data_IF_933340227556
#
_entry.id   IF_933340227556
#
_cell.length_a   1.000
_cell.length_b   1.000
_cell.length_c   1.000
_cell.angle_alpha   90.00
_cell.angle_beta   90.00
_cell.angle_gamma   90.00
#
_symmetry.space_group_name_H-M   'P 1'
#
loop_
_entity.id
_entity.type
_entity.pdbx_description
1 polymer ?
#
# COMPACT_ATOMS: atom_id res chain seq x y z
N UNK A 1 -31.24 28.36 38.03
CA UNK A 1 -30.55 27.72 37.20
C UNK A 1 -31.43 26.62 35.97
N UNK A 2 -30.92 27.16 34.89
CA UNK A 2 -31.40 26.87 33.57
C UNK A 2 -31.13 25.57 33.51
N UNK A 3 -32.30 24.32 33.29
CA UNK A 3 -32.28 23.25 33.11
C UNK A 3 -31.99 23.19 31.98
N UNK A 4 -31.49 21.81 31.54
CA UNK A 4 -30.81 21.12 30.48
C UNK A 4 -32.17 21.08 29.06
N UNK A 5 -33.13 20.81 29.47
CA UNK A 5 -34.11 20.58 28.97
C UNK A 5 -35.15 22.32 28.34
N UNK A 6 -34.16 22.99 29.44
CA UNK A 6 -34.61 24.48 28.62
C UNK A 6 -33.50 24.89 27.72
N UNK A 7 -32.09 24.71 27.59
CA UNK A 7 -30.99 25.39 27.00
C UNK A 7 -31.34 24.26 25.60
N UNK A 8 -31.91 23.17 25.64
CA UNK A 8 -32.27 22.24 24.63
C UNK A 8 -33.39 23.12 23.44
N UNK A 9 -33.98 23.73 24.24
CA UNK A 9 -35.57 24.47 23.52
C UNK A 9 -34.76 25.82 22.93
N UNK A 10 -33.56 26.20 23.37
CA UNK A 10 -33.31 27.44 22.64
C UNK A 10 -32.55 27.66 21.38
N UNK A 11 -33.05 28.54 20.77
CA UNK A 11 -32.34 28.77 19.00
C UNK A 11 -31.29 28.58 19.09
N UNK A 12 -30.46 29.19 19.76
CA UNK A 12 -28.73 29.28 19.51
C UNK A 12 -28.57 27.40 19.67
N UNK A 13 -28.17 27.06 20.83
CA UNK A 13 -28.48 25.79 21.15
C UNK A 13 -28.53 24.84 19.78
N UNK A 14 -29.65 24.88 18.82
CA UNK A 14 -29.69 23.82 17.68
C UNK A 14 -29.14 24.63 16.73
N UNK A 15 -29.09 25.81 16.31
CA UNK A 15 -27.57 26.18 15.91
C UNK A 15 -26.38 26.21 15.89
N UNK A 16 -26.41 25.92 17.14
CA UNK A 16 -24.63 25.23 17.42
C UNK A 16 -24.81 23.73 17.38
N UNK A 17 -25.58 23.01 17.01
CA UNK A 17 -26.10 21.54 17.28
C UNK A 17 -25.38 21.04 15.69
N UNK A 18 -26.53 22.15 14.63
CA UNK A 18 -26.35 21.90 13.57
C UNK A 18 -25.04 22.01 12.73
N UNK A 19 -24.11 23.17 13.41
CA UNK A 19 -23.00 23.75 12.93
C UNK A 19 -21.82 22.81 13.09
N UNK A 20 -22.20 22.44 14.74
CA UNK A 20 -20.76 21.12 15.36
C UNK A 20 -21.36 20.02 14.06
N UNK A 21 -22.41 19.47 13.69
CA UNK A 21 -22.75 18.47 12.92
C UNK A 21 -22.17 18.46 11.77
N UNK A 22 -21.53 19.85 11.16
CA UNK A 22 -21.75 19.99 9.90
C UNK A 22 -20.06 20.00 9.70
N UNK A 23 -19.79 20.98 10.86
CA UNK A 23 -18.23 20.99 11.10
C UNK A 23 -17.50 19.63 10.85
N UNK A 24 -17.97 18.58 12.14
CA UNK A 24 -17.36 17.30 12.77
C UNK A 24 -17.65 16.71 10.80
N UNK A 25 -18.87 16.91 10.37
CA UNK A 25 -18.91 15.35 8.85
C UNK A 25 -17.88 15.95 8.15
N UNK A 26 -17.80 17.55 7.86
CA UNK A 26 -16.62 18.14 6.76
C UNK A 26 -15.27 17.62 7.06
N UNK A 27 -14.73 17.82 8.13
CA UNK A 27 -13.59 17.79 9.24
C UNK A 27 -13.57 16.24 9.08
N UNK A 28 -14.50 15.30 9.55
CA UNK A 28 -14.26 13.61 9.47
C UNK A 28 -14.48 13.12 7.91
N UNK A 29 -14.79 13.70 7.32
CA UNK A 29 -15.06 13.51 5.60
C UNK A 29 -13.15 13.63 4.78
N UNK A 30 -12.94 14.98 5.32
CA UNK A 30 -11.61 15.55 5.26
C UNK A 30 -10.44 14.10 5.28
N UNK A 31 -10.45 14.45 7.07
CA UNK A 31 -9.66 13.58 7.32
C UNK A 31 -9.72 12.16 6.71
N UNK A 32 -11.01 11.53 6.56
CA UNK A 32 -11.10 10.00 6.26
C UNK A 32 -10.25 10.39 4.02
N UNK A 33 -10.80 10.84 3.90
CA UNK A 33 -10.14 10.96 2.33
C UNK A 33 -8.66 10.92 2.53
N UNK A 34 -8.53 11.98 2.98
CA UNK A 34 -6.79 12.13 2.79
C UNK A 34 -6.04 10.91 3.38
N UNK A 35 -6.37 10.63 4.43
CA UNK A 35 -5.57 8.90 5.48
C UNK A 35 -6.42 7.80 4.12
N UNK A 36 -7.29 7.99 3.45
CA UNK A 36 -7.52 6.95 2.27
C UNK A 36 -6.75 6.70 1.18
N UNK A 37 -6.68 8.25 0.79
CA UNK A 37 -5.63 7.89 0.20
C UNK A 37 -4.18 8.03 -0.23
N UNK A 38 -3.56 8.33 1.20
CA UNK A 38 -1.99 8.34 1.20
C UNK A 38 -2.09 6.81 1.97
N UNK A 39 -2.58 6.40 2.14
CA UNK A 39 -2.58 4.60 2.14
C UNK A 39 -2.64 4.03 1.24
N UNK A 40 -3.51 4.30 0.10
CA UNK A 40 -3.95 3.74 -0.56
C UNK A 40 -2.73 4.34 -2.36
N UNK A 41 -2.15 5.11 -1.93
CA UNK A 41 -0.88 5.31 -3.03
C UNK A 41 0.39 4.80 -2.25
N UNK A 42 0.77 4.37 -1.22
CA UNK A 42 1.18 3.79 -0.25
C UNK A 42 1.42 2.40 -0.32
N UNK A 43 0.24 1.80 -0.29
CA UNK A 43 -0.02 0.69 -0.37
C UNK A 43 0.34 -0.20 -2.14
N UNK A 44 -0.26 0.55 -2.76
CA UNK A 44 -0.22 0.94 -4.16
C UNK A 44 0.76 1.03 -4.76
N UNK A 45 1.95 1.68 -4.88
CA UNK A 45 3.54 1.80 -4.71
C UNK A 45 4.47 1.00 -4.61
N UNK A 46 4.37 0.33 -3.12
CA UNK A 46 4.77 -0.91 -2.34
C UNK A 46 4.39 -2.26 -3.60
N UNK A 47 3.18 -2.11 -3.64
CA UNK A 47 2.95 -3.38 -4.78
C UNK A 47 3.47 -2.95 -5.78
N UNK A 48 3.65 -2.25 -6.31
CA UNK A 48 3.83 -2.05 -7.82
C UNK A 48 5.23 -2.29 -8.09
N UNK A 49 5.97 -1.76 -7.11
CA UNK A 49 7.51 -1.69 -6.87
C UNK A 49 7.73 -3.33 -7.12
N UNK A 50 7.32 -4.13 -5.90
CA UNK A 50 8.04 -5.41 -6.03
C UNK A 50 7.30 -5.97 -6.80
N UNK A 51 6.27 -5.67 -7.99
CA UNK A 51 5.80 -6.78 -8.88
C UNK A 51 6.82 -6.14 -10.01
N UNK A 52 7.22 -5.27 -10.04
CA UNK A 52 8.52 -4.27 -10.78
C UNK A 52 9.49 -5.33 -11.18
N UNK A 53 9.91 -4.97 -9.68
CA UNK A 53 11.20 -6.03 -9.42
C UNK A 53 11.37 -7.39 -9.64
N UNK A 54 10.30 -8.13 -9.12
CA UNK A 54 10.35 -9.41 -9.48
C UNK A 54 9.66 -9.65 -11.17
N UNK A 55 9.16 -8.79 -11.86
CA UNK A 55 9.20 -9.08 -13.07
C UNK A 55 10.47 -8.89 -14.05
N UNK A 56 11.10 -7.66 -13.46
CA UNK A 56 12.43 -7.16 -14.65
C UNK A 56 13.38 -8.54 -13.73
N UNK A 57 13.67 -9.65 -12.73
CA UNK A 57 14.33 -10.64 -12.56
C UNK A 57 14.01 -11.47 -13.65
N UNK A 58 12.50 -11.91 -13.13
CA UNK A 58 12.68 -13.00 -14.75
C UNK A 58 12.87 -13.06 -15.52
N UNK A 59 12.78 -11.52 -16.19
CA UNK A 59 13.19 -10.94 -17.61
C UNK A 59 14.84 -11.34 -17.81
N UNK A 60 15.77 -10.93 -16.61
CA UNK A 60 17.07 -11.26 -16.61
C UNK A 60 17.31 -12.35 -16.60
N UNK A 61 16.72 -13.32 -15.57
CA UNK A 61 16.77 -14.60 -15.78
C UNK A 61 16.54 -15.77 -16.72
N UNK A 62 15.59 -14.95 -17.59
CA UNK A 62 15.45 -15.72 -19.00
C UNK A 62 16.00 -15.26 -19.99
N UNK A 63 16.99 -13.98 -20.06
CA UNK A 63 17.87 -14.00 -21.23
C UNK A 63 19.51 -14.25 -20.45
N UNK A 64 19.72 -14.53 -19.26
CA UNK A 64 20.74 -15.20 -18.99
C UNK A 64 21.13 -16.48 -19.10
N UNK A 65 19.97 -17.28 -18.43
CA UNK A 65 19.87 -19.07 -18.37
C UNK A 65 18.82 -19.40 -19.94
N UNK A 66 18.28 -18.65 -20.12
CA UNK A 66 17.10 -19.32 -20.61
C UNK A 66 15.76 -19.66 -20.20
N UNK A 67 15.06 -20.80 -20.89
CA UNK A 67 14.01 -21.11 -20.04
C UNK A 67 13.63 -21.44 -18.54
N UNK A 68 12.75 -20.21 -17.85
CA UNK A 68 12.66 -20.69 -16.13
C UNK A 68 11.82 -21.89 -16.21
N UNK A 69 11.71 -22.31 -15.08
CA UNK A 69 10.82 -23.28 -14.57
C UNK A 69 9.42 -22.46 -13.70
N UNK A 70 8.73 -22.88 -14.35
CA UNK A 70 7.29 -22.36 -13.61
C UNK A 70 6.78 -21.89 -12.05
N UNK A 71 7.89 -23.22 -11.66
CA UNK A 71 7.73 -22.98 -9.96
C UNK A 71 8.67 -21.57 -9.71
N UNK A 72 10.15 -21.78 -10.42
CA UNK A 72 10.90 -20.30 -9.98
C UNK A 72 10.10 -18.80 -10.13
N UNK A 73 9.57 -19.08 -11.48
CA UNK A 73 9.01 -18.29 -11.82
C UNK A 73 7.63 -17.38 -10.65
N UNK A 74 6.87 -18.59 -10.45
CA UNK A 74 6.05 -18.46 -9.17
C UNK A 74 6.54 -17.55 -7.61
N UNK A 75 8.02 -18.46 -7.29
CA UNK A 75 8.96 -18.66 -5.95
C UNK A 75 8.96 -16.68 -6.08
N UNK A 76 9.65 -15.89 -7.53
CA UNK A 76 9.82 -14.83 -7.99
C UNK A 76 8.69 -13.73 -7.66
N UNK A 77 7.26 -14.15 -8.41
CA UNK A 77 6.67 -13.56 -8.08
C UNK A 77 5.75 -13.13 -6.43
N UNK A 78 5.83 -13.87 -5.77
CA UNK A 78 5.29 -14.04 -4.27
C UNK A 78 6.84 -13.79 -3.26
N UNK A 79 7.93 -13.58 -4.03
CA UNK A 79 9.09 -12.93 -3.11
C UNK A 79 9.17 -11.96 -2.69
N UNK A 80 9.57 -11.54 -1.36
CA UNK A 80 9.36 -9.87 -0.38
C UNK A 80 10.61 -10.07 -0.97
N UNK A 81 10.25 -8.00 -1.34
CA UNK A 81 11.46 -6.98 -1.71
C UNK A 81 13.05 -7.29 -1.43
N UNK A 82 13.21 -7.75 -0.17
CA UNK A 82 14.70 -8.24 0.17
C UNK A 82 15.19 -9.41 -0.28
N UNK A 83 13.99 -10.66 -1.06
CA UNK A 83 14.96 -11.69 -1.34
C UNK A 83 14.72 -11.63 -2.62
N UNK A 84 14.10 -10.90 -3.55
CA UNK A 84 14.01 -10.24 -4.96
C UNK A 84 15.12 -9.19 -5.02
N UNK A 85 15.75 -8.89 -3.99
CA UNK A 85 17.07 -7.74 -4.01
C UNK A 85 18.10 -8.96 -3.83
N UNK A 86 18.31 -9.42 -3.37
CA UNK A 86 19.73 -10.34 -2.68
C UNK A 86 19.37 -11.58 -4.18
N UNK A 87 18.39 -11.85 -4.57
CA UNK A 87 18.46 -12.38 -6.12
C UNK A 87 19.20 -11.68 -7.40
N UNK A 88 18.39 -10.20 -6.84
CA UNK A 88 19.09 -9.81 -7.95
C UNK A 88 20.43 -9.07 -8.43
N UNK A 89 21.10 -9.12 -7.01
CA UNK A 89 22.36 -8.90 -7.01
C UNK A 89 23.27 -10.11 -7.56
N UNK A 90 22.77 -11.77 -6.83
CA UNK A 90 23.29 -12.28 -7.38
C UNK A 90 23.21 -12.66 -8.96
N UNK A 91 21.90 -12.23 -9.33
CA UNK A 91 21.87 -12.88 -10.78
C UNK A 91 23.24 -12.55 -11.93
N UNK A 92 24.39 -11.03 -11.09
CA UNK A 92 25.03 -10.62 -11.70
C UNK A 92 26.41 -11.62 -12.04
N UNK A 93 26.47 -11.72 -10.63
CA UNK A 93 28.00 -12.81 -10.99
C UNK A 93 27.33 -14.55 -11.16
N UNK A 94 26.21 -15.35 -10.50
CA UNK A 94 26.02 -16.46 -10.78
C UNK A 94 26.05 -16.93 -12.22
N UNK A 95 26.71 -18.19 -12.23
CA UNK A 95 26.82 -19.11 -13.77
C UNK A 95 25.56 -20.01 -13.43
N UNK A 96 24.78 -19.68 -12.60
CA UNK A 96 24.09 -21.31 -12.84
C UNK A 96 22.39 -20.73 -12.18
N UNK A 97 21.29 -20.93 -12.61
CA UNK A 97 20.06 -20.82 -11.96
C UNK A 97 20.38 -20.73 -10.00
N UNK A 98 20.62 -22.13 -9.72
CA UNK A 98 20.94 -22.61 -8.54
C UNK A 98 21.84 -21.42 -7.90
N UNK A 99 22.86 -20.79 -8.04
CA UNK A 99 23.43 -20.04 -7.60
C UNK A 99 22.75 -18.88 -6.97
N UNK A 100 22.00 -18.67 -8.07
CA UNK A 100 20.64 -17.20 -7.86
C UNK A 100 19.86 -17.26 -6.54
N UNK A 101 19.09 -18.88 -6.37
CA UNK A 101 18.07 -18.84 -5.42
C UNK A 101 18.86 -19.51 -3.88
N UNK A 102 20.33 -20.13 -4.26
CA UNK A 102 20.62 -20.33 -2.99
C UNK A 102 20.83 -19.58 -1.63
#
# INVERSE_FOLDING_TARGET
MLTQVEVERMPFYRLGMQQGIQQGMQQGMQQGMEKGIEEGIEKGMALGRGKGEASLLVRQLRRKFGSLPPEREREIICAGPRVLALWGDRVLDARTLEEVFS
#
